data_IF_679151975669
#
_entry.id   IF_679151975669
#
_cell.length_a   1.000
_cell.length_b   1.000
_cell.length_c   1.000
_cell.angle_alpha   90.00
_cell.angle_beta   90.00
_cell.angle_gamma   90.00
#
_symmetry.space_group_name_H-M   'P 1'
#
loop_
_entity.id
_entity.type
_entity.pdbx_description
1 polymer ?
#
# COMPACT_ATOMS: atom_id res chain seq x y z
N UNK A 1 14.19 25.61 2.07
CA UNK A 1 13.24 24.68 2.65
C UNK A 1 14.66 23.91 3.66
N UNK A 2 14.17 23.51 4.85
CA UNK A 2 15.28 22.72 5.87
C UNK A 2 15.57 21.69 4.84
N UNK A 3 16.83 21.23 4.88
CA UNK A 3 17.51 20.29 4.27
C UNK A 3 16.63 18.51 5.04
N UNK A 4 16.27 17.72 4.84
CA UNK A 4 15.89 16.40 5.10
C UNK A 4 17.41 15.67 5.45
N UNK A 5 17.56 15.38 6.46
CA UNK A 5 18.36 14.84 6.89
C UNK A 5 17.98 13.30 7.10
N UNK A 6 19.09 12.19 7.04
CA UNK A 6 19.00 10.82 6.81
C UNK A 6 17.89 10.23 8.38
N UNK A 7 18.40 11.27 9.42
CA UNK A 7 18.03 10.77 10.81
C UNK A 7 16.49 10.86 10.74
N UNK A 8 16.01 12.25 10.41
CA UNK A 8 14.75 12.87 10.44
C UNK A 8 13.78 11.93 9.59
N UNK A 9 14.47 11.85 8.26
CA UNK A 9 13.86 10.49 7.40
C UNK A 9 13.11 9.31 8.32
N UNK A 10 14.42 8.84 8.67
CA UNK A 10 13.65 7.37 9.73
C UNK A 10 12.67 7.49 10.98
N UNK A 11 12.95 8.54 11.16
CA UNK A 11 12.21 8.90 12.76
C UNK A 11 10.77 9.40 12.13
N UNK A 12 10.36 9.74 10.72
CA UNK A 12 9.01 10.39 10.59
C UNK A 12 8.48 9.79 10.04
N UNK A 13 7.09 9.09 10.35
CA UNK A 13 6.34 8.23 9.41
C UNK A 13 5.75 9.74 7.72
N UNK A 14 5.99 8.86 6.79
CA UNK A 14 5.22 9.82 5.54
C UNK A 14 4.27 8.64 4.89
N UNK A 15 3.14 9.74 4.78
CA UNK A 15 2.28 9.10 4.03
C UNK A 15 2.65 9.27 2.59
N UNK A 16 2.31 8.32 1.55
CA UNK A 16 3.02 8.03 0.18
C UNK A 16 3.24 9.42 -0.54
N UNK A 17 1.79 10.18 -0.58
CA UNK A 17 1.86 11.51 -1.39
C UNK A 17 3.64 12.97 -0.91
N UNK A 18 3.12 12.35 0.32
CA UNK A 18 4.43 13.29 1.16
C UNK A 18 5.90 12.65 0.59
N UNK A 19 5.90 11.39 0.49
CA UNK A 19 7.06 10.54 -0.40
C UNK A 19 7.44 11.07 -1.63
N UNK A 20 6.23 10.71 -2.52
CA UNK A 20 6.00 11.40 -3.76
C UNK A 20 6.93 12.90 -3.91
N UNK A 21 6.23 13.73 -3.17
CA UNK A 21 6.77 15.02 -3.09
C UNK A 21 8.39 15.52 -2.62
N UNK A 22 8.83 14.44 -1.34
CA UNK A 22 9.99 14.64 -1.44
C UNK A 22 11.01 13.96 -2.59
N UNK A 23 10.24 12.91 -3.32
CA UNK A 23 10.81 12.43 -4.65
C UNK A 23 11.16 13.61 -5.60
N UNK A 24 9.97 14.31 -5.74
CA UNK A 24 10.45 14.97 -7.01
C UNK A 24 10.99 16.27 -6.37
N UNK A 25 11.01 16.77 -5.52
CA UNK A 25 12.11 18.24 -4.88
C UNK A 25 13.36 17.43 -5.37
N UNK A 26 13.75 16.21 -4.80
CA UNK A 26 15.05 15.60 -5.14
C UNK A 26 15.74 15.22 -6.50
N UNK A 27 14.56 14.90 -7.34
CA UNK A 27 14.85 14.47 -8.79
C UNK A 27 14.82 12.91 -8.86
N UNK A 28 13.76 12.86 -8.03
CA UNK A 28 14.49 10.65 -7.60
C UNK A 28 13.14 10.35 -8.16
N UNK A 29 12.52 9.00 -8.78
CA UNK A 29 11.45 8.58 -9.40
C UNK A 29 10.46 8.94 -7.85
N UNK A 30 9.63 8.92 -9.32
CA UNK A 30 7.78 9.42 -8.23
C UNK A 30 6.66 8.11 -8.16
N UNK A 31 7.13 6.86 -9.10
CA UNK A 31 6.56 6.25 -9.16
C UNK A 31 6.49 4.93 -8.28
N UNK A 32 5.86 4.19 -8.36
CA UNK A 32 5.91 3.16 -7.12
C UNK A 32 4.95 2.61 -5.89
N UNK A 33 5.62 1.54 -4.93
CA UNK A 33 4.61 1.57 -4.14
C UNK A 33 5.67 2.30 -2.96
N UNK A 34 4.79 2.45 -1.77
CA UNK A 34 5.35 3.42 -0.79
C UNK A 34 6.96 2.62 -0.06
N UNK A 35 7.28 1.11 -0.61
CA UNK A 35 8.31 1.19 -0.12
C UNK A 35 9.47 1.23 -0.95
N UNK A 36 9.35 1.01 -2.42
CA UNK A 36 10.11 1.94 -3.42
C UNK A 36 10.11 3.26 -3.29
N UNK A 37 9.23 4.37 -2.76
CA UNK A 37 9.42 5.39 -2.69
C UNK A 37 10.49 5.68 -1.68
N UNK A 38 10.45 4.58 -0.20
CA UNK A 38 10.84 5.08 0.78
C UNK A 38 12.70 5.30 0.12
N UNK A 39 12.73 3.36 -0.38
CA UNK A 39 14.03 2.63 -0.88
C UNK A 39 14.68 4.30 -1.51
N UNK A 40 14.00 4.79 -2.40
CA UNK A 40 14.90 6.37 -3.21
C UNK A 40 15.57 6.97 -2.43
N UNK A 41 14.77 7.47 -1.67
CA UNK A 41 14.66 8.36 -0.49
C UNK A 41 16.13 7.68 0.18
N UNK A 42 16.26 6.81 0.78
CA UNK A 42 17.27 6.21 1.57
C UNK A 42 18.56 6.33 0.46
N UNK A 43 18.32 5.65 -0.32
CA UNK A 43 19.58 5.72 -1.01
C UNK A 43 19.98 7.01 -1.28
N UNK A 44 19.22 8.33 -1.86
CA UNK A 44 19.83 9.74 -1.66
C UNK A 44 20.36 10.19 -0.48
N UNK A 45 19.96 9.76 0.43
CA UNK A 45 20.45 10.39 1.59
C UNK A 45 21.63 9.88 2.64
N UNK A 46 21.52 8.59 1.91
CA UNK A 46 22.80 7.60 2.10
C UNK A 46 23.77 8.24 1.17
N UNK A 47 23.54 9.45 0.15
CA UNK A 47 24.71 9.21 -0.26
C UNK A 47 24.86 9.08 -2.11
N UNK A 48 23.91 8.20 -2.02
CA UNK A 48 23.76 7.78 -4.06
C UNK A 48 23.45 9.23 -4.80
N UNK A 49 23.79 9.43 -5.76
CA UNK A 49 23.33 10.29 -6.61
C UNK A 49 21.89 10.39 -7.68
N UNK A 50 21.35 10.75 -7.15
CA UNK A 50 19.82 11.13 -8.00
C UNK A 50 19.57 10.36 -8.96
N UNK A 51 20.71 11.21 -10.14
CA UNK A 51 20.86 10.05 -11.12
C UNK A 51 21.02 8.93 -11.61
N UNK A 52 21.28 8.29 -10.46
CA UNK A 52 21.85 6.65 -10.29
C UNK A 52 20.88 5.72 -9.90
N UNK A 53 19.80 6.96 -9.11
CA UNK A 53 18.79 6.02 -8.61
C UNK A 53 17.62 6.15 -9.64
N UNK A 54 17.42 4.70 -10.09
CA UNK A 54 16.48 4.51 -11.14
C UNK A 54 15.08 3.62 -10.38
N UNK A 55 13.80 4.16 -11.42
CA UNK A 55 13.05 2.86 -10.79
C UNK A 55 12.88 1.42 -10.61
N UNK A 56 12.49 0.76 -9.89
CA UNK A 56 12.37 -0.39 -9.46
C UNK A 56 11.84 -1.23 -11.25
N UNK A 57 11.11 -0.72 -11.52
CA UNK A 57 10.02 -1.06 -12.85
C UNK A 57 10.01 -0.04 -13.64
N UNK A 58 9.83 -0.49 -14.90
CA UNK A 58 9.70 0.45 -16.25
C UNK A 58 8.46 0.45 -16.47
N UNK A 59 7.65 1.50 -16.60
CA UNK A 59 6.20 1.50 -16.93
C UNK A 59 6.06 1.85 -18.22
N UNK A 60 5.74 0.79 -19.08
CA UNK A 60 5.69 0.73 -20.93
C UNK A 60 4.50 1.67 -21.05
N UNK A 61 4.45 2.57 -21.66
CA UNK A 61 3.59 3.15 -22.13
C UNK A 61 2.09 2.20 -22.76
N UNK A 62 1.42 1.71 -22.36
CA UNK A 62 0.16 1.01 -23.40
C UNK A 62 -0.64 1.54 -22.97
N UNK A 63 -1.78 1.39 -23.91
CA UNK A 63 -3.44 2.15 -23.30
C UNK A 63 -3.89 0.76 -22.43
N UNK A 64 -4.38 1.72 -21.37
CA UNK A 64 -5.47 0.99 -20.58
C UNK A 64 -6.23 -0.09 -21.32
N UNK A 65 -6.22 -1.37 -21.23
CA UNK A 65 -6.96 -2.46 -21.64
C UNK A 65 -8.75 -2.18 -20.54
N UNK A 66 -9.96 -2.30 -21.97
CA UNK A 66 -11.19 -2.76 -21.44
C UNK A 66 -11.69 -3.83 -20.53
N UNK A 67 -12.52 -3.95 -20.53
CA UNK A 67 -12.98 -5.45 -19.83
C UNK A 67 -13.34 -6.98 -21.02
N UNK A 68 -13.54 -5.98 -22.47
CA UNK A 68 -13.51 -6.88 -23.36
C UNK A 68 -12.20 -7.49 -23.73
N UNK A 69 -11.14 -6.81 -23.46
CA UNK A 69 -9.71 -7.18 -24.24
C UNK A 69 -9.06 -8.21 -23.22
N UNK A 70 -9.20 -8.31 -22.18
CA UNK A 70 -8.54 -9.39 -21.31
C UNK A 70 -9.41 -10.49 -21.63
N UNK A 71 -7.95 -11.35 -21.10
CA UNK A 71 -8.52 -13.18 -21.40
C UNK A 71 -7.32 -13.53 -20.76
N UNK A 72 -7.17 -14.47 -19.95
CA UNK A 72 -6.38 -16.27 -20.05
C UNK A 72 -4.96 -14.97 -20.74
N UNK A 73 -4.56 -15.20 -21.50
CA UNK A 73 -3.52 -15.20 -22.55
C UNK A 73 -2.99 -13.78 -22.42
N UNK A 74 -3.69 -12.86 -21.97
CA UNK A 74 -3.27 -11.25 -21.66
C UNK A 74 -1.88 -11.40 -20.28
N UNK A 75 -1.14 -11.04 -21.78
CA UNK A 75 0.44 -10.49 -20.82
C UNK A 75 0.29 -9.50 -19.75
N UNK A 76 0.94 -9.95 -18.60
CA UNK A 76 0.77 -8.56 -17.53
C UNK A 76 1.42 -7.43 -17.59
N UNK A 77 2.67 -7.70 -18.34
CA UNK A 77 3.74 -6.72 -18.89
C UNK A 77 3.41 -6.14 -19.85
N UNK A 78 3.78 -5.21 -20.41
CA UNK A 78 3.42 -4.21 -21.92
C UNK A 78 2.50 -4.38 -22.45
N UNK A 79 1.06 -5.19 -22.27
CA UNK A 79 -0.05 -5.12 -22.62
C UNK A 79 -0.93 -4.16 -22.30
N UNK A 80 -0.53 -3.32 -21.33
CA UNK A 80 -1.93 -2.23 -20.91
C UNK A 80 -2.81 -2.98 -19.64
N UNK A 81 -2.57 -3.82 -19.61
CA UNK A 81 -3.24 -4.55 -18.21
C UNK A 81 -2.55 -3.98 -16.85
N UNK A 82 -4.27 -3.32 -15.93
CA UNK A 82 -3.45 -3.01 -14.92
C UNK A 82 -4.82 -3.21 -13.61
N UNK A 83 -4.27 -3.34 -12.36
CA UNK A 83 -5.80 -3.58 -11.74
C UNK A 83 -6.35 -2.35 -11.21
N UNK A 84 -7.14 -2.08 -12.29
CA UNK A 84 -8.36 -1.45 -12.31
C UNK A 84 -9.42 -1.39 -11.93
N UNK A 85 -10.54 -1.06 -12.49
CA UNK A 85 -11.88 -1.53 -12.19
C UNK A 85 -12.47 -2.22 -13.49
N UNK A 86 -11.75 -2.39 -15.20
CA UNK A 86 -12.09 -3.43 -16.00
C UNK A 86 -11.80 -4.69 -15.71
N UNK A 87 -10.38 -4.68 -15.42
CA UNK A 87 -9.98 -6.10 -14.86
C UNK A 87 -10.75 -6.28 -13.41
N UNK A 88 -11.18 -5.86 -12.52
CA UNK A 88 -12.02 -6.14 -11.85
C UNK A 88 -13.34 -6.72 -11.84
N UNK A 89 -13.81 -6.02 -13.23
CA UNK A 89 -15.36 -6.49 -13.74
C UNK A 89 -14.98 -7.80 -14.26
N UNK A 90 -14.01 -7.87 -15.19
CA UNK A 90 -13.10 -9.22 -15.89
C UNK A 90 -13.27 -10.31 -14.85
N UNK A 91 -12.16 -10.18 -13.53
CA UNK A 91 -12.18 -11.33 -12.46
C UNK A 91 -13.31 -11.63 -11.77
N UNK A 92 -14.38 -10.59 -11.94
CA UNK A 92 -15.85 -10.70 -11.42
C UNK A 92 -16.66 -11.93 -12.01
N UNK A 93 -16.17 -11.33 -13.25
CA UNK A 93 -17.21 -12.30 -14.31
C UNK A 93 -16.76 -13.27 -14.54
N UNK A 94 -15.48 -13.62 -14.76
CA UNK A 94 -14.75 -15.49 -14.55
C UNK A 94 -14.74 -16.15 -13.17
N UNK A 95 -14.72 -15.61 -12.15
CA UNK A 95 -15.06 -16.01 -10.51
C UNK A 95 -16.82 -16.39 -10.21
N UNK A 96 -17.26 -15.56 -11.19
CA UNK A 96 -18.78 -15.65 -11.16
C UNK A 96 -19.37 -14.92 -9.77
N UNK A 97 -18.40 -13.53 -9.22
CA UNK A 97 -19.12 -13.45 -7.86
C UNK A 97 -19.14 -11.93 -8.29
N UNK A 98 -19.76 -11.30 -7.18
CA UNK A 98 -20.26 -10.25 -6.79
C UNK A 98 -19.82 -9.22 -7.21
N UNK A 99 -18.71 -9.23 -6.38
CA UNK A 99 -17.32 -7.98 -5.92
C UNK A 99 -15.94 -9.18 -6.08
N UNK A 100 -15.18 -8.65 -7.15
CA UNK A 100 -14.03 -9.29 -6.77
C UNK A 100 -12.87 -7.95 -6.18
N UNK A 101 -12.00 -8.59 -5.39
CA UNK A 101 -11.06 -7.69 -5.18
C UNK A 101 -9.38 -8.63 -4.75
N UNK A 102 -8.55 -8.02 -5.62
CA UNK A 102 -7.28 -8.32 -5.51
C UNK A 102 -6.50 -8.80 -4.62
N UNK A 103 -5.94 -9.64 -4.50
CA UNK A 103 -5.14 -10.26 -3.31
C UNK A 103 -3.81 -9.57 -3.15
N UNK A 104 -2.77 -9.53 -1.66
CA UNK A 104 -1.07 -9.07 -1.88
C UNK A 104 -0.73 -9.76 -2.76
N UNK A 105 -0.78 -11.31 -3.00
CA UNK A 105 0.08 -12.16 -4.04
C UNK A 105 -0.32 -12.17 -5.38
N UNK A 106 -1.49 -11.59 -5.57
CA UNK A 106 -1.69 -11.30 -7.07
C UNK A 106 -0.79 -9.46 -7.53
N UNK A 107 -0.77 -8.76 -6.29
CA UNK A 107 0.46 -7.53 -6.85
C UNK A 107 1.48 -8.18 -6.55
N UNK A 108 2.27 -8.66 -5.80
CA UNK A 108 3.27 -9.16 -5.48
C UNK A 108 3.69 -9.79 -7.11
N UNK A 109 3.45 -10.92 -8.07
CA UNK A 109 3.12 -11.60 -8.73
C UNK A 109 3.33 -10.39 -9.71
N UNK A 110 2.34 -9.73 -10.22
CA UNK A 110 2.65 -8.39 -10.87
C UNK A 110 3.38 -7.70 -10.98
N UNK A 111 4.04 -7.25 -9.65
CA UNK A 111 5.38 -6.29 -9.81
C UNK A 111 6.54 -7.02 -9.93
N UNK A 112 6.71 -8.36 -9.31
CA UNK A 112 7.97 -9.27 -9.91
C UNK A 112 8.14 -9.45 -11.37
N UNK A 113 6.65 -9.59 -12.49
CA UNK A 113 6.45 -9.52 -13.61
C UNK A 113 7.29 -8.07 -14.50
N UNK A 114 6.98 -7.13 -13.48
CA UNK A 114 7.48 -5.72 -14.19
C UNK A 114 8.58 -5.47 -14.04
N UNK A 115 9.57 -5.77 -12.53
CA UNK A 115 10.85 -5.40 -11.97
C UNK A 115 11.94 -6.60 -13.14
N UNK A 116 11.17 -7.63 -13.65
CA UNK A 116 11.89 -8.87 -14.16
C UNK A 116 11.95 -8.22 -15.70
N UNK A 117 11.15 -7.50 -16.02
CA UNK A 117 10.43 -7.22 -17.48
C UNK A 117 10.04 -8.44 -18.16
N UNK A 118 9.27 -9.46 -17.60
CA UNK A 118 8.97 -10.57 -17.83
C UNK A 118 8.01 -10.35 -18.60
N UNK A 119 7.75 -10.38 -20.08
CA UNK A 119 6.54 -10.22 -21.07
C UNK A 119 5.81 -11.96 -21.56
N UNK A 120 6.37 -12.65 -20.74
CA UNK A 120 5.73 -14.02 -21.00
C UNK A 120 4.47 -14.27 -19.57
N UNK A 121 4.13 -14.17 -18.56
CA UNK A 121 3.36 -14.02 -17.76
C UNK A 121 2.19 -13.66 -18.02
N UNK A 122 0.97 -14.18 -18.01
CA UNK A 122 -0.48 -14.00 -18.32
C UNK A 122 -1.18 -13.87 -16.88
N UNK A 123 -2.56 -13.17 -17.38
CA UNK A 123 -3.59 -13.49 -16.65
C UNK A 123 -3.61 -14.81 -15.87
N UNK A 124 -3.80 -15.77 -17.29
CA UNK A 124 -4.02 -16.87 -16.42
C UNK A 124 -2.73 -17.52 -15.58
N UNK A 125 -1.63 -17.18 -15.64
CA UNK A 125 -0.70 -17.58 -14.93
C UNK A 125 -0.95 -17.05 -13.29
N UNK A 126 -1.29 -15.30 -13.40
CA UNK A 126 -1.49 -14.97 -12.21
C UNK A 126 -2.34 -15.72 -11.36
N UNK A 127 -3.64 -16.37 -12.23
CA UNK A 127 -5.04 -17.05 -11.33
C UNK A 127 -4.05 -17.93 -10.52
N UNK A 128 -3.08 -18.67 -11.36
CA UNK A 128 -2.89 -20.05 -11.24
C UNK A 128 -1.85 -19.79 -9.74
N UNK A 129 -0.91 -18.91 -10.45
CA UNK A 129 0.25 -18.85 -9.00
C UNK A 129 -0.54 -18.11 -7.67
N UNK A 130 -1.75 -16.95 -7.79
CA UNK A 130 -2.24 -16.43 -6.96
C UNK A 130 -2.36 -17.79 -5.61
N UNK A 131 -3.47 -18.71 -6.59
CA UNK A 131 -4.11 -19.55 -5.68
C UNK A 131 -2.97 -20.44 -5.13
N UNK A 132 -2.09 -20.93 -5.57
CA UNK A 132 -1.07 -21.92 -5.26
C UNK A 132 -0.08 -21.17 -3.95
N UNK A 133 0.06 -19.73 -4.11
CA UNK A 133 0.32 -18.77 -2.79
C UNK A 133 -0.55 -19.14 -1.40
N UNK A 134 -1.67 -19.25 -1.92
CA UNK A 134 -2.51 -18.40 -0.96
C UNK A 134 -3.00 -20.22 0.08
N UNK A 135 -2.89 -21.27 -0.77
CA UNK A 135 -2.88 -22.55 -0.47
C UNK A 135 -2.09 -22.52 0.66
N UNK A 136 -0.64 -22.30 0.26
CA UNK A 136 0.69 -23.13 0.76
C UNK A 136 0.71 -22.07 1.95
N UNK A 137 -0.30 -21.55 2.55
CA UNK A 137 -0.03 -20.28 3.99
C UNK A 137 1.27 -19.59 3.71
N UNK A 138 1.91 -19.19 2.94
CA UNK A 138 3.22 -18.89 2.86
C UNK A 138 3.35 -17.48 3.78
N UNK A 139 4.74 -18.00 4.85
CA UNK A 139 4.96 -16.36 5.52
C UNK A 139 5.83 -15.62 4.91
N UNK A 140 6.23 -15.88 3.98
CA UNK A 140 7.18 -15.44 3.05
C UNK A 140 6.81 -13.65 2.75
N UNK A 141 5.31 -13.61 2.77
CA UNK A 141 4.72 -12.15 2.34
C UNK A 141 4.92 -11.43 2.98
N UNK A 142 5.16 -11.42 4.97
CA UNK A 142 5.96 -10.61 5.94
C UNK A 142 7.35 -9.82 5.72
N UNK A 143 7.66 -11.07 4.68
CA UNK A 143 9.17 -10.34 5.09
C UNK A 143 9.41 -9.36 3.64
N UNK A 144 8.20 -9.16 2.65
CA UNK A 144 7.89 -8.05 2.08
C UNK A 144 8.03 -6.31 2.24
N UNK A 145 9.26 -6.11 1.71
CA UNK A 145 9.22 -3.97 2.31
C UNK A 145 7.97 -3.68 2.28
N UNK A 146 6.91 -3.75 1.75
CA UNK A 146 5.61 -3.58 1.64
C UNK A 146 5.17 -3.72 2.60
N UNK A 147 5.26 -4.75 3.43
CA UNK A 147 4.35 -4.99 5.13
C UNK A 147 4.88 -4.40 6.19
N UNK A 148 6.22 -3.59 5.42
CA UNK A 148 6.51 -2.33 6.73
C UNK A 148 6.15 -0.73 6.58
N UNK A 149 5.47 -1.15 5.89
CA UNK A 149 4.94 0.34 4.95
C UNK A 149 3.28 0.45 5.67
N UNK A 150 2.65 -0.49 5.93
CA UNK A 150 1.00 -0.57 6.08
C UNK A 150 0.74 -0.12 7.72
N UNK A 151 1.87 0.59 8.24
CA UNK A 151 1.41 0.88 9.95
C UNK A 151 -0.07 1.52 10.01
N UNK A 152 -0.76 2.10 9.04
CA UNK A 152 -1.70 3.32 8.97
C UNK A 152 -2.77 2.10 8.85
N UNK A 153 -2.36 1.20 8.18
CA UNK A 153 -3.94 0.27 7.58
C UNK A 153 -3.56 -0.55 9.61
N UNK A 154 -2.63 -1.51 9.70
CA UNK A 154 -2.49 -2.38 10.85
C UNK A 154 -3.01 -1.41 11.80
N UNK A 155 -2.85 0.17 12.35
CA UNK A 155 -3.75 0.91 13.38
C UNK A 155 -5.06 0.79 13.45
N UNK A 156 -5.48 1.14 11.99
CA UNK A 156 -7.11 0.94 11.41
C UNK A 156 -7.54 -0.40 11.92
N UNK A 157 -7.31 -1.05 11.16
CA UNK A 157 -7.52 -3.00 11.15
C UNK A 157 -7.32 -2.96 12.91
N UNK A 158 -6.80 -2.95 13.56
CA UNK A 158 -6.56 -3.16 15.40
C UNK A 158 -7.62 -2.34 15.94
N UNK A 159 -7.92 -1.12 15.91
CA UNK A 159 -8.78 -0.42 16.06
C UNK A 159 -9.91 -0.60 15.74
N UNK A 160 -10.56 -1.04 14.50
CA UNK A 160 -11.54 -1.37 14.15
C UNK A 160 -12.14 -2.82 15.33
N UNK A 161 -10.77 -3.73 15.42
CA UNK A 161 -11.26 -4.96 16.21
C UNK A 161 -11.47 -4.88 17.24
N UNK A 162 -11.06 -3.84 17.94
CA UNK A 162 -11.37 -3.53 19.01
C UNK A 162 -13.08 -3.27 19.43
N UNK A 163 -13.55 -4.16 20.51
CA UNK A 163 -14.80 -4.09 20.96
C UNK A 163 -14.75 -2.26 21.54
N UNK A 164 -13.79 -1.77 21.81
CA UNK A 164 -13.97 -0.16 22.15
C UNK A 164 -14.63 0.90 21.13
N UNK A 165 -14.10 0.56 19.69
CA UNK A 165 -14.32 1.20 18.78
C UNK A 165 -16.10 1.51 18.48
N UNK A 166 -16.70 0.35 18.86
CA UNK A 166 -18.08 0.03 18.62
C UNK A 166 -18.78 1.22 19.21
N UNK A 167 -17.99 2.52 20.52
CA UNK A 167 -18.73 3.32 21.03
C UNK A 167 -18.08 4.67 20.51
N UNK A 168 -18.31 4.35 19.16
CA UNK A 168 -18.52 5.58 18.22
C UNK A 168 -18.48 5.51 17.07
N UNK A 169 -19.45 6.61 16.69
CA UNK A 169 -20.51 6.65 15.22
C UNK A 169 -19.44 7.18 13.88
N UNK A 170 -18.22 7.37 14.15
CA UNK A 170 -17.48 7.92 12.80
C UNK A 170 -15.95 7.85 13.41
N UNK A 171 -15.91 5.95 13.50
CA UNK A 171 -14.85 5.04 13.54
C UNK A 171 -13.67 5.23 13.39
N UNK A 172 -13.89 6.30 11.79
CA UNK A 172 -12.43 6.38 10.82
C UNK A 172 -12.22 7.77 10.97
N UNK A 173 -13.03 8.35 11.83
CA UNK A 173 -12.35 9.98 12.06
C UNK A 173 -11.85 9.99 13.21
N UNK A 174 -11.98 9.12 14.24
CA UNK A 174 -11.41 8.44 15.50
C UNK A 174 -10.07 8.40 15.41
N UNK A 175 -9.99 7.17 14.61
CA UNK A 175 -8.31 6.55 14.48
C UNK A 175 -7.83 7.43 13.70
N UNK A 176 -8.16 8.47 12.94
CA UNK A 176 -7.13 9.40 12.05
C UNK A 176 -6.67 10.21 13.21
N UNK A 177 -7.58 10.41 13.97
CA UNK A 177 -7.41 11.36 15.22
C UNK A 177 -6.15 11.05 16.19
N UNK A 178 -6.72 9.41 16.14
CA UNK A 178 -5.35 8.57 17.22
C UNK A 178 -3.92 8.68 16.68
N UNK A 179 -4.33 8.38 15.36
CA UNK A 179 -3.13 7.78 14.68
C UNK A 179 -2.52 9.46 13.94
N UNK A 180 -2.84 10.46 14.44
CA UNK A 180 -2.20 12.13 14.38
C UNK A 180 -1.13 11.83 15.59
N UNK A 181 -1.77 11.76 17.02
CA UNK A 181 -1.07 11.65 18.30
C UNK A 181 0.11 10.37 17.93
N UNK A 182 0.11 9.57 17.64
CA UNK A 182 0.25 8.16 17.87
C UNK A 182 1.69 8.47 16.69
N UNK A 183 1.38 8.72 15.46
CA UNK A 183 2.28 9.25 14.33
C UNK A 183 3.57 10.01 14.42
N UNK A 184 3.19 10.87 15.58
CA UNK A 184 3.84 11.96 16.13
C UNK A 184 4.91 12.09 17.10
N UNK A 185 4.39 10.87 17.96
CA UNK A 185 5.05 10.55 19.28
C UNK A 185 6.83 9.45 18.85
N UNK A 186 7.32 9.14 19.90
CA UNK A 186 8.49 8.58 19.73
C UNK A 186 7.98 6.58 20.00
N UNK A 187 6.89 6.75 20.50
CA UNK A 187 6.19 5.47 20.97
C UNK A 187 6.13 4.38 19.98
N UNK A 188 5.72 3.17 20.05
CA UNK A 188 5.08 2.34 19.06
C UNK A 188 4.17 2.62 17.90
N UNK A 189 4.14 2.35 16.93
CA UNK A 189 3.04 3.31 15.77
C UNK A 189 2.04 1.63 15.62
N UNK A 190 1.36 1.64 16.72
CA UNK A 190 0.20 0.70 16.66
C UNK A 190 -0.92 0.57 17.95
N UNK A 191 -2.23 0.48 17.51
CA UNK A 191 -3.17 0.89 18.17
C UNK A 191 -3.08 0.32 19.57
N UNK A 192 -3.63 0.64 20.60
CA UNK A 192 -4.03 0.16 22.16
C UNK A 192 -5.00 1.19 22.63
N UNK A 193 -6.15 0.53 23.13
CA UNK A 193 -6.83 0.88 24.05
C UNK A 193 -7.15 1.77 24.81
N UNK A 194 -5.87 2.18 25.32
CA UNK A 194 -5.37 3.09 25.87
C UNK A 194 -4.99 4.50 25.27
N UNK A 195 -5.05 4.52 24.39
CA UNK A 195 -5.21 5.37 23.62
C UNK A 195 -6.18 6.59 23.19
N UNK A 196 -7.91 5.81 23.60
CA UNK A 196 -8.72 6.08 23.56
C UNK A 196 -9.08 6.94 25.23
N UNK A 197 -8.41 6.48 26.17
CA UNK A 197 -8.56 7.16 27.60
C UNK A 197 -7.31 8.50 27.41
N UNK A 198 -6.00 8.20 26.96
CA UNK A 198 -5.12 9.24 26.69
C UNK A 198 -5.70 10.51 26.14
N UNK A 199 -6.65 10.42 24.90
CA UNK A 199 -6.62 10.90 23.31
C UNK A 199 -8.20 11.70 23.49
N UNK A 200 -8.78 11.25 24.70
CA UNK A 200 -10.40 11.40 25.23
C UNK A 200 -11.03 12.49 24.68
N UNK A 201 -10.44 13.40 24.88
CA UNK A 201 -11.05 15.03 24.70
C UNK A 201 -11.41 15.07 23.52
N UNK A 202 -10.29 14.93 22.13
CA UNK A 202 -10.53 15.28 21.02
C UNK A 202 -11.05 14.06 20.52
N UNK A 203 -11.73 12.92 21.18
CA UNK A 203 -12.34 11.75 20.35
C UNK A 203 -14.08 11.90 20.64
N UNK A 204 -13.72 12.52 22.23
CA UNK A 204 -15.17 12.63 22.60
C UNK A 204 -16.05 12.87 22.26
N UNK A 205 -16.52 14.07 20.72
CA UNK A 205 -17.32 14.47 20.10
C UNK A 205 -18.38 13.06 19.22
N UNK A 206 -17.51 12.16 18.99
CA UNK A 206 -17.86 10.94 18.14
C UNK A 206 -18.38 10.06 19.12
N UNK A 207 -18.27 9.73 20.09
CA UNK A 207 -19.00 8.72 21.08
C UNK A 207 -20.54 8.61 20.80
N UNK A 208 -20.77 7.50 20.77
CA UNK A 208 -22.63 7.63 20.69
C UNK A 208 -23.22 7.73 21.86
N UNK A 209 -23.88 8.77 21.49
CA UNK A 209 -24.86 9.58 22.60
C UNK A 209 -26.12 8.16 22.80
N UNK A 210 -26.09 7.73 23.97
CA UNK A 210 -27.27 6.92 24.37
C UNK A 210 -28.28 8.37 25.12
N UNK A 211 -29.13 7.85 24.05
CA UNK A 211 -30.49 9.19 24.55
C UNK A 211 -31.42 8.04 25.37
#
# INVERSE_FOLDING_TARGET
MTKLTHKKFKETYFYKAELVRICRNYGLPTQGTKAELNHYIDCFLSGIPANQIKPARTYQKAPSLKMSEISLDTPLVGSGFSFNNEARQFFATYFNVKKFSFTKEMAVIKRKAEADHNLSITVGDLINRAKEMTDSKQTWLKDLPEEQTYQWNNFVKDFCNSSKSHEFNKKMKVAAILWHHVKHSTGSKQYHDRLLDQFSEDIKPYHIKNH
#
